data_IF_150863766368
#
_entry.id   IF_150863766368
#
_cell.length_a   1.000
_cell.length_b   1.000
_cell.length_c   1.000
_cell.angle_alpha   90.00
_cell.angle_beta   90.00
_cell.angle_gamma   90.00
#
_symmetry.space_group_name_H-M   'P 1'
#
loop_
_entity.id
_entity.type
_entity.pdbx_description
1 polymer ?
#
# COMPACT_ATOMS: atom_id res chain seq x y z
N UNK A 1 22.26 0.99 20.19
CA UNK A 1 21.75 -0.27 20.09
C UNK A 1 20.21 -0.25 19.44
N UNK A 2 20.29 -0.62 18.04
CA UNK A 2 19.14 -0.57 16.94
C UNK A 2 18.17 -1.91 17.47
N UNK A 3 17.55 -1.74 18.28
CA UNK A 3 16.87 -3.03 18.32
C UNK A 3 15.59 -2.77 17.71
N UNK A 4 15.46 -4.03 17.21
CA UNK A 4 14.47 -4.66 16.26
C UNK A 4 13.46 -5.28 16.37
N UNK A 5 12.28 -5.92 16.44
CA UNK A 5 11.10 -6.98 17.35
C UNK A 5 10.24 -7.63 16.06
N UNK A 6 10.95 -9.20 16.44
CA UNK A 6 10.62 -9.82 15.41
C UNK A 6 9.26 -10.62 15.87
N UNK A 7 8.52 -11.27 15.15
CA UNK A 7 7.42 -11.81 15.11
C UNK A 7 7.03 -12.78 14.36
N UNK A 8 6.57 -14.01 14.53
CA UNK A 8 6.13 -15.14 13.37
C UNK A 8 4.80 -15.40 13.22
N UNK A 9 4.35 -15.62 11.84
CA UNK A 9 3.13 -15.72 11.57
C UNK A 9 3.22 -17.02 10.39
N UNK A 10 2.90 -18.47 11.62
CA UNK A 10 2.99 -19.51 10.98
C UNK A 10 1.55 -19.34 10.27
N UNK A 11 1.68 -20.27 8.68
CA UNK A 11 1.20 -21.01 8.41
C UNK A 11 0.95 -22.55 7.83
N UNK A 12 0.27 -23.60 8.59
CA UNK A 12 0.51 -24.76 8.19
C UNK A 12 0.04 -25.39 7.38
N UNK A 13 -0.83 -24.32 6.32
CA UNK A 13 -1.64 -24.93 5.01
C UNK A 13 -1.25 -24.58 3.91
N UNK A 14 0.27 -23.65 4.03
CA UNK A 14 1.09 -23.38 3.03
C UNK A 14 1.03 -24.61 1.81
N UNK A 15 1.25 -25.86 1.55
CA UNK A 15 1.63 -26.17 0.71
C UNK A 15 -0.25 -26.74 0.28
N UNK A 16 -1.66 -26.25 1.04
CA UNK A 16 -2.46 -26.53 0.52
C UNK A 16 -3.19 -25.30 -0.39
N UNK A 17 -2.28 -23.93 -0.30
CA UNK A 17 -2.49 -22.91 -1.19
C UNK A 17 -2.48 -23.13 -2.71
N UNK A 18 -3.17 -22.05 -3.12
CA UNK A 18 -3.63 -21.92 -4.86
C UNK A 18 -3.10 -20.65 -4.71
N UNK A 19 -2.45 -20.17 -6.09
CA UNK A 19 -2.16 -19.26 -6.79
C UNK A 19 -2.84 -18.93 -8.19
N UNK A 20 -3.01 -17.75 -8.38
CA UNK A 20 -3.82 -17.63 -10.10
C UNK A 20 -3.67 -16.05 -9.88
N UNK A 21 -3.36 -15.94 -11.35
CA UNK A 21 -3.19 -14.50 -11.92
C UNK A 21 -5.13 -14.45 -12.77
N UNK A 22 -5.66 -13.17 -12.09
CA UNK A 22 -6.67 -12.23 -12.80
C UNK A 22 -6.42 -11.00 -13.81
N UNK A 23 -7.03 -11.04 -14.91
CA UNK A 23 -6.70 -9.93 -15.64
C UNK A 23 -8.53 -9.37 -15.24
N UNK A 24 -8.18 -7.64 -14.74
CA UNK A 24 -9.45 -6.80 -14.62
C UNK A 24 -9.79 -6.24 -15.97
N UNK A 25 -11.47 -6.87 -16.47
CA UNK A 25 -12.13 -6.19 -17.71
C UNK A 25 -12.18 -4.88 -17.91
N UNK A 26 -11.07 -4.49 -18.92
CA UNK A 26 -11.17 -2.75 -18.88
C UNK A 26 -12.15 -2.04 -19.65
N UNK A 27 -13.20 -3.23 -20.62
CA UNK A 27 -14.38 -2.60 -21.06
C UNK A 27 -15.33 -2.52 -19.59
N UNK A 28 -15.41 -3.20 -18.86
CA UNK A 28 -16.39 -2.56 -17.37
C UNK A 28 -15.94 -1.18 -16.98
N UNK A 29 -17.23 -0.94 -16.77
CA UNK A 29 -17.72 0.43 -16.59
C UNK A 29 -16.59 1.38 -15.46
N UNK A 30 -15.88 1.94 -15.57
CA UNK A 30 -14.93 2.13 -14.98
C UNK A 30 -15.75 3.25 -13.61
N UNK A 31 -15.51 2.80 -12.51
CA UNK A 31 -15.81 3.81 -11.19
C UNK A 31 -15.24 5.23 -11.35
N UNK A 32 -15.67 6.14 -11.02
CA UNK A 32 -14.97 7.51 -11.45
C UNK A 32 -13.61 7.86 -10.19
N UNK A 33 -13.71 7.28 -9.41
CA UNK A 33 -12.47 7.21 -8.78
C UNK A 33 -10.85 6.63 -8.86
N UNK A 34 -11.39 5.66 -10.04
CA UNK A 34 -10.33 4.69 -11.31
C UNK A 34 -10.33 5.12 -12.24
N UNK A 35 -9.57 6.44 -12.76
CA UNK A 35 -9.16 6.95 -13.89
C UNK A 35 -8.92 5.85 -14.95
N UNK A 36 -7.99 5.51 -14.92
CA UNK A 36 -6.74 4.81 -15.90
C UNK A 36 -7.21 3.07 -15.45
N UNK A 37 -6.62 2.10 -16.30
CA UNK A 37 -6.58 0.66 -16.21
C UNK A 37 -5.96 0.20 -15.05
N UNK A 38 -4.65 1.09 -15.00
CA UNK A 38 -3.77 0.73 -13.68
C UNK A 38 -5.17 1.08 -12.46
N UNK A 39 -5.58 2.17 -11.90
CA UNK A 39 -6.22 1.99 -11.00
C UNK A 39 -7.10 1.23 -10.88
N UNK A 40 -7.92 1.00 -12.28
CA UNK A 40 -9.00 0.01 -12.30
C UNK A 40 -8.38 -1.49 -10.99
N UNK A 41 -7.71 -1.71 -12.07
CA UNK A 41 -6.93 -3.12 -11.65
C UNK A 41 -6.66 -2.95 -9.77
N UNK A 42 -6.16 -1.79 -9.15
CA UNK A 42 -5.95 -1.52 -7.88
C UNK A 42 -7.38 -1.61 -7.16
N UNK A 43 -8.61 -1.22 -7.58
CA UNK A 43 -9.58 -0.87 -7.01
C UNK A 43 -9.92 -1.92 -7.31
N UNK A 44 -10.12 -3.19 -8.02
CA UNK A 44 -11.03 -4.54 -8.16
C UNK A 44 -9.94 -5.35 -7.26
N UNK A 45 -8.66 -5.21 -7.15
CA UNK A 45 -7.96 -6.02 -6.22
C UNK A 45 -8.14 -5.91 -4.75
N UNK A 46 -8.78 -4.66 -4.01
CA UNK A 46 -9.03 -4.32 -2.78
C UNK A 46 -10.53 -4.60 -2.81
N UNK A 47 -11.33 -4.61 -3.75
CA UNK A 47 -12.83 -5.25 -3.67
C UNK A 47 -12.48 -6.87 -3.10
N UNK A 48 -11.94 -7.60 -3.70
CA UNK A 48 -11.84 -8.82 -3.40
C UNK A 48 -11.60 -8.62 -2.17
N UNK A 49 -10.04 -8.49 -1.77
CA UNK A 49 -9.49 -8.03 -0.08
C UNK A 49 -10.87 -7.77 1.00
N UNK A 50 -11.52 -7.10 0.72
CA UNK A 50 -12.42 -7.12 1.27
C UNK A 50 -13.61 -7.59 1.12
N UNK A 51 -14.24 -8.15 0.24
CA UNK A 51 -15.25 -8.85 -0.05
C UNK A 51 -15.29 -10.35 0.59
N UNK A 52 -13.40 -10.95 0.61
CA UNK A 52 -13.70 -12.46 1.59
C UNK A 52 -11.89 -12.33 2.18
N UNK A 53 -12.38 -12.79 3.50
CA UNK A 53 -11.09 -12.92 4.52
C UNK A 53 -10.46 -14.37 3.88
N UNK A 54 -10.84 -15.19 3.42
CA UNK A 54 -9.96 -16.33 2.85
C UNK A 54 -9.08 -16.15 1.82
N UNK A 55 -9.14 -14.71 1.67
CA UNK A 55 -8.01 -14.47 0.24
C UNK A 55 -7.34 -13.19 0.93
N UNK A 56 -5.99 -13.62 -0.15
CA UNK A 56 -5.09 -12.50 0.05
C UNK A 56 -5.04 -11.89 -1.46
N UNK A 57 -4.12 -10.95 -1.93
CA UNK A 57 -4.56 -10.12 -3.04
C UNK A 57 -3.10 -9.19 -3.51
N UNK A 58 -2.69 -9.14 -4.51
CA UNK A 58 -2.27 -7.95 -4.64
C UNK A 58 -2.29 -7.64 -6.22
N UNK A 59 -2.19 -6.16 -6.36
CA UNK A 59 -2.10 -5.66 -7.82
C UNK A 59 -0.95 -5.95 -8.54
N UNK A 60 -0.61 -6.62 -9.78
CA UNK A 60 0.86 -6.85 -10.31
C UNK A 60 1.44 -5.88 -10.62
N UNK A 61 2.70 -5.37 -10.43
CA UNK A 61 3.58 -4.29 -10.36
C UNK A 61 3.20 -3.64 -12.11
N UNK A 62 3.86 -5.06 -12.98
CA UNK A 62 4.41 -4.20 -14.36
C UNK A 62 2.89 -4.42 -15.57
N UNK A 63 2.26 -5.26 -14.87
CA UNK A 63 1.24 -5.69 -15.75
C UNK A 63 -0.18 -4.38 -15.70
N UNK A 64 -0.63 -3.68 -16.25
CA UNK A 64 -1.35 -2.75 -16.24
C UNK A 64 -3.36 -3.17 -15.65
N UNK A 65 -3.46 -4.87 -15.76
CA UNK A 65 -4.97 -5.11 -15.75
C UNK A 65 -4.70 -6.61 -14.84
N UNK A 66 -3.36 -7.25 -13.96
CA UNK A 66 -3.06 -8.34 -13.74
C UNK A 66 -3.33 -8.10 -12.26
N UNK A 67 -3.96 -9.04 -11.22
CA UNK A 67 -4.10 -9.49 -9.70
C UNK A 67 -3.40 -10.38 -9.67
N UNK A 68 -2.57 -10.54 -8.65
CA UNK A 68 -2.40 -11.95 -7.93
C UNK A 68 -3.18 -12.26 -7.13
N UNK A 69 -3.90 -13.31 -6.87
CA UNK A 69 -4.51 -13.95 -5.99
C UNK A 69 -4.02 -15.61 -5.58
N UNK A 70 -4.07 -15.46 -3.62
CA UNK A 70 -3.71 -16.74 -3.10
C UNK A 70 -4.81 -17.07 -2.32
N UNK A 71 -5.89 -18.44 -2.30
CA UNK A 71 -6.44 -18.75 -2.13
C UNK A 71 -6.25 -20.02 -1.34
N UNK A 72 -7.07 -20.85 -0.33
CA UNK A 72 -7.29 -22.14 -0.38
C UNK A 72 -7.72 -23.27 -1.11
N UNK A 73 -6.89 -24.31 -1.52
CA UNK A 73 -7.34 -25.32 -2.23
C UNK A 73 -8.50 -26.18 -1.89
N UNK A 74 -8.30 -26.22 -0.72
CA UNK A 74 -9.06 -27.36 0.31
C UNK A 74 -10.33 -26.11 0.98
N UNK A 75 -11.37 -26.83 0.67
CA UNK A 75 -12.86 -26.08 0.86
C UNK A 75 -13.77 -25.12 -0.99
N UNK A 76 -14.55 -24.35 -0.48
CA UNK A 76 -15.51 -24.09 -1.10
C UNK A 76 -14.92 -22.36 -1.53
N UNK A 77 -13.47 -22.15 -1.06
CA UNK A 77 -12.81 -21.13 -1.47
C UNK A 77 -13.12 -20.73 -3.18
N UNK A 78 -12.62 -21.80 -4.02
CA UNK A 78 -12.32 -21.63 -5.28
C UNK A 78 -13.92 -21.43 -6.25
N UNK A 79 -15.07 -22.04 -5.66
CA UNK A 79 -16.37 -21.92 -5.81
C UNK A 79 -16.64 -20.52 -5.58
N UNK A 80 -16.34 -20.02 -4.37
CA UNK A 80 -16.84 -18.24 -4.13
C UNK A 80 -15.87 -17.40 -4.66
N UNK A 81 -14.39 -17.64 -5.12
CA UNK A 81 -13.86 -17.04 -5.81
C UNK A 81 -14.28 -16.52 -7.35
N UNK A 82 -14.56 -17.62 -7.80
CA UNK A 82 -15.23 -17.52 -9.28
C UNK A 82 -16.58 -16.92 -9.29
N UNK A 83 -17.41 -16.46 -8.33
CA UNK A 83 -18.23 -15.67 -7.93
C UNK A 83 -17.98 -14.17 -7.72
N UNK A 84 -16.83 -14.26 -7.01
CA UNK A 84 -16.65 -12.74 -6.86
C UNK A 84 -15.70 -12.10 -8.45
N UNK A 85 -15.56 -13.12 -8.88
CA UNK A 85 -15.01 -13.00 -10.67
C UNK A 85 -16.26 -12.56 -11.22
N UNK A 86 -16.84 -13.06 -11.46
CA UNK A 86 -18.29 -12.71 -11.57
C UNK A 86 -18.67 -11.46 -11.65
N UNK A 87 -18.77 -11.17 -10.37
CA UNK A 87 -19.54 -9.89 -9.79
C UNK A 87 -18.63 -8.85 -9.86
N UNK A 88 -17.66 -8.87 -10.15
CA UNK A 88 -16.42 -8.15 -10.20
C UNK A 88 -15.74 -7.81 -11.87
N UNK A 89 -16.29 -8.62 -12.75
CA UNK A 89 -15.78 -8.00 -14.38
C UNK A 89 -14.30 -9.00 -14.30
N UNK A 90 -13.75 -9.92 -13.41
CA UNK A 90 -12.59 -10.61 -13.54
C UNK A 90 -12.40 -11.92 -14.25
N UNK A 91 -11.85 -11.78 -14.67
CA UNK A 91 -11.25 -13.21 -15.67
C UNK A 91 -10.32 -13.83 -15.01
N UNK A 92 -10.10 -15.25 -14.75
CA UNK A 92 -8.57 -15.72 -14.93
C UNK A 92 -7.39 -15.51 -16.15
N UNK A 93 -6.84 -15.79 -15.58
CA UNK A 93 -5.43 -15.58 -16.42
C UNK A 93 -4.35 -16.79 -16.44
N UNK A 94 -4.73 -18.17 -16.71
CA UNK A 94 -3.63 -19.35 -16.92
C UNK A 94 -4.33 -19.97 -15.91
N UNK A 95 -3.80 -21.42 -15.68
CA UNK A 95 -4.10 -22.46 -15.03
C UNK A 95 -3.81 -21.99 -13.52
N UNK A 96 -4.23 -22.50 -12.17
CA UNK A 96 -3.70 -22.47 -10.94
C UNK A 96 -2.26 -23.03 -10.83
N UNK A 97 -1.21 -22.39 -10.44
CA UNK A 97 -0.07 -22.54 -9.44
C UNK A 97 0.32 -22.81 -8.03
N UNK A 98 1.32 -23.36 -7.82
CA UNK A 98 1.66 -23.38 -6.58
C UNK A 98 1.99 -22.30 -6.42
N UNK A 99 2.14 -21.59 -4.75
CA UNK A 99 2.48 -20.66 -4.23
C UNK A 99 4.04 -20.59 -3.75
N UNK A 100 4.74 -19.39 -4.54
CA UNK A 100 5.71 -19.17 -4.06
C UNK A 100 6.35 -18.40 -2.64
N UNK A 101 6.87 -17.84 -2.14
CA UNK A 101 7.17 -17.51 -0.96
C UNK A 101 7.12 -16.03 -1.36
N UNK A 102 7.69 -15.21 -2.79
CA UNK A 102 7.50 -14.25 -3.19
C UNK A 102 6.41 -13.65 -3.57
N UNK A 103 5.19 -14.41 -4.25
CA UNK A 103 4.51 -14.14 -4.36
C UNK A 103 3.28 -14.03 -3.08
N UNK A 104 3.29 -14.88 -1.98
CA UNK A 104 3.06 -15.13 -0.94
C UNK A 104 3.31 -13.43 -0.06
N UNK A 105 4.59 -13.22 0.07
CA UNK A 105 4.77 -12.11 0.44
C UNK A 105 4.28 -11.18 -0.06
N UNK A 106 4.07 -10.76 -1.53
CA UNK A 106 3.86 -9.94 -2.09
C UNK A 106 2.28 -9.33 -1.98
N UNK A 107 1.37 -10.38 -1.94
CA UNK A 107 -0.14 -10.40 -1.37
C UNK A 107 -0.24 -10.38 0.13
N UNK A 108 0.89 -11.15 0.98
CA UNK A 108 0.53 -10.39 2.42
C UNK A 108 0.79 -9.21 2.62
N UNK A 109 1.62 -8.49 1.85
CA UNK A 109 1.96 -7.21 2.18
C UNK A 109 0.82 -6.22 2.21
N UNK A 110 0.44 -6.51 0.47
CA UNK A 110 -0.55 -5.58 0.12
C UNK A 110 -2.12 -5.64 0.96
N UNK A 111 -2.53 -7.30 1.40
CA UNK A 111 -3.64 -7.21 1.96
C UNK A 111 -3.62 -7.02 3.19
N UNK A 112 -2.50 -6.85 4.28
CA UNK A 112 -2.07 -6.46 5.30
C UNK A 112 -2.37 -5.32 5.34
N UNK A 113 -1.42 -4.39 4.49
CA UNK A 113 -1.82 -2.75 4.51
C UNK A 113 -2.98 -2.27 4.39
N UNK A 114 -3.40 -3.02 3.23
CA UNK A 114 -5.16 -2.05 2.93
C UNK A 114 -5.64 -2.46 3.66
N UNK A 115 -5.93 -3.71 4.50
CA UNK A 115 -6.93 -3.72 5.57
C UNK A 115 -6.67 -2.54 6.71
N UNK A 116 -5.53 -2.76 7.38
CA UNK A 116 -5.41 -1.84 8.32
C UNK A 116 -4.66 -0.31 8.28
N UNK A 117 -4.91 0.34 6.92
CA UNK A 117 -5.69 1.51 6.68
C UNK A 117 -7.44 1.78 6.50
N UNK A 118 -7.58 3.01 7.35
CA UNK A 118 -6.68 4.10 7.73
C UNK A 118 -6.22 4.03 8.67
N UNK A 119 -6.09 3.61 9.77
CA UNK A 119 -5.38 3.49 11.03
C UNK A 119 -4.23 3.49 11.02
N UNK A 120 -3.07 2.86 10.32
CA UNK A 120 -1.80 2.39 9.70
C UNK A 120 -1.70 2.72 8.70
N UNK A 121 -1.27 4.23 8.41
CA UNK A 121 -0.85 4.10 6.30
C UNK A 121 0.41 3.90 5.94
N UNK A 122 0.80 3.15 4.81
CA UNK A 122 1.90 3.10 4.46
C UNK A 122 2.28 4.53 4.10
N UNK A 123 3.94 5.04 4.53
CA UNK A 123 4.79 5.95 4.29
C UNK A 123 6.02 4.95 3.33
N UNK A 124 6.35 5.61 2.52
CA UNK A 124 7.27 5.35 1.79
C UNK A 124 7.66 3.64 1.42
N UNK A 125 8.52 3.20 1.88
CA UNK A 125 8.59 1.25 1.01
C UNK A 125 8.69 0.46 2.36
N UNK A 126 8.86 1.31 3.97
CA UNK A 126 9.14 0.48 4.82
C UNK A 126 8.61 0.75 6.35
N UNK A 127 7.69 1.76 5.94
CA UNK A 127 6.56 2.65 7.45
C UNK A 127 5.19 2.64 7.24
N UNK A 128 4.49 2.27 8.43
CA UNK A 128 3.45 2.98 8.81
C UNK A 128 3.16 3.87 9.70
N UNK A 129 2.78 5.10 9.48
CA UNK A 129 2.38 5.60 10.20
C UNK A 129 1.02 5.51 10.95
N UNK A 130 1.02 5.83 12.14
CA UNK A 130 -0.51 5.38 13.27
C UNK A 130 -1.21 7.08 13.11
N UNK A 131 -2.05 7.16 12.30
CA UNK A 131 -2.95 8.28 12.17
C UNK A 131 -3.65 8.64 10.97
N UNK A 132 -4.77 8.38 11.15
CA UNK A 132 -6.06 8.68 10.02
C UNK A 132 -5.64 9.71 9.23
N UNK A 133 -5.90 11.16 9.98
CA UNK A 133 -5.54 12.28 9.59
C UNK A 133 -4.46 12.87 9.43
N UNK A 134 -3.17 11.87 9.00
CA UNK A 134 -1.30 12.53 9.20
C UNK A 134 -1.63 13.35 8.37
N UNK A 135 -1.91 13.63 6.90
CA UNK A 135 -1.70 14.65 5.93
C UNK A 135 -2.44 16.21 6.71
N UNK A 136 -3.19 16.30 7.34
CA UNK A 136 -3.07 17.58 8.14
C UNK A 136 -2.73 17.93 9.46
N UNK A 137 -3.01 16.55 10.35
CA UNK A 137 -1.98 16.82 11.67
C UNK A 137 -0.73 17.14 11.98
N UNK A 138 -0.14 18.10 12.32
CA UNK A 138 0.90 18.58 12.95
C UNK A 138 1.72 17.57 13.88
N UNK A 139 3.17 18.15 13.92
CA UNK A 139 4.16 17.45 14.24
C UNK A 139 4.57 15.70 14.50
N UNK A 140 5.36 15.22 15.56
CA UNK A 140 5.53 13.94 15.55
C UNK A 140 4.49 12.82 15.31
N UNK A 141 4.17 12.18 14.55
CA UNK A 141 3.05 10.80 15.08
C UNK A 141 3.80 9.78 15.25
N UNK A 142 3.33 8.68 15.62
CA UNK A 142 3.87 7.28 15.97
C UNK A 142 3.46 6.83 15.00
N UNK A 143 5.10 5.40 14.66
CA UNK A 143 4.71 5.00 13.30
C UNK A 143 5.97 3.49 13.70
N UNK A 144 5.72 2.61 12.64
CA UNK A 144 6.44 1.51 12.64
C UNK A 144 7.30 0.97 11.48
N UNK A 145 8.80 1.26 11.56
CA UNK A 145 8.92 0.43 10.31
C UNK A 145 9.17 -0.80 10.19
N UNK A 146 8.87 -1.73 8.93
CA UNK A 146 8.87 -2.79 9.40
C UNK A 146 9.34 -3.62 8.30
N UNK A 147 9.70 -5.22 7.99
CA UNK A 147 10.25 -5.94 7.11
C UNK A 147 8.90 -7.16 7.16
N UNK A 148 9.49 -7.69 5.77
CA UNK A 148 7.83 -9.02 5.89
C UNK A 148 9.40 -9.59 5.38
N UNK A 149 9.60 -10.58 5.67
CA UNK A 149 10.19 -11.80 4.82
C UNK A 149 9.33 -13.55 5.39
N UNK A 150 9.66 -14.15 4.28
CA UNK A 150 9.35 -15.65 4.22
C UNK A 150 9.70 -16.76 4.14
N UNK A 151 9.79 -17.48 5.25
CA UNK A 151 10.69 -18.67 5.58
C UNK A 151 10.26 -19.55 5.53
N UNK A 152 9.94 -20.98 4.32
CA UNK A 152 9.15 -22.11 4.28
C UNK A 152 7.77 -21.77 4.25
N UNK A 153 7.03 -21.97 5.43
CA UNK A 153 5.85 -21.93 5.43
C UNK A 153 5.68 -20.83 6.50
N UNK A 154 6.53 -20.24 7.18
CA UNK A 154 6.10 -18.75 8.01
C UNK A 154 6.90 -17.61 7.48
N UNK A 155 5.78 -16.97 7.94
CA UNK A 155 6.34 -15.37 7.73
C UNK A 155 6.71 -14.60 9.13
N UNK A 156 7.86 -13.72 8.48
CA UNK A 156 8.56 -12.86 9.64
C UNK A 156 8.07 -11.73 9.70
N UNK A 157 7.87 -11.06 10.14
CA UNK A 157 7.51 -9.53 10.51
C UNK A 157 8.57 -9.01 11.66
N UNK A 158 9.45 -7.83 10.85
CA UNK A 158 9.91 -6.96 11.84
C UNK A 158 9.72 -5.96 12.20
N UNK A 159 9.56 -5.59 13.02
CA UNK A 159 8.68 -4.14 13.48
C UNK A 159 9.62 -3.22 14.46
N UNK A 160 10.29 -2.10 14.56
CA UNK A 160 11.06 -1.08 15.09
C UNK A 160 10.11 0.45 14.82
N UNK A 161 9.36 0.38 16.37
CA UNK A 161 8.50 1.83 16.49
C UNK A 161 9.37 2.92 16.38
N UNK A 162 8.74 4.07 16.13
CA UNK A 162 9.42 5.49 15.71
C UNK A 162 8.63 6.63 15.85
N UNK A 163 8.89 7.75 15.98
CA UNK A 163 8.02 8.90 15.98
C UNK A 163 8.12 9.14 14.11
N UNK A 164 7.57 9.55 13.62
CA UNK A 164 7.41 9.89 12.00
C UNK A 164 6.63 11.44 12.18
N UNK A 165 7.91 12.73 11.59
CA UNK A 165 7.79 14.03 11.38
C UNK A 165 7.51 14.00 10.05
N UNK A 166 6.47 14.40 8.89
CA UNK A 166 6.47 14.83 7.89
C UNK A 166 6.34 16.06 8.06
N UNK A 167 7.37 16.98 7.14
CA UNK A 167 8.03 18.22 7.71
C UNK A 167 6.60 18.48 6.12
N UNK A 168 5.71 19.70 6.82
CA UNK A 168 4.38 20.10 5.52
C UNK A 168 4.85 21.66 5.21
N UNK A 169 3.96 21.47 4.11
CA UNK A 169 3.81 22.71 3.64
C UNK A 169 3.42 23.77 4.35
N UNK A 170 4.22 24.93 4.83
CA UNK A 170 3.86 26.02 5.83
C UNK A 170 3.47 27.23 5.00
N UNK A 171 3.01 27.17 3.72
CA UNK A 171 2.17 28.31 3.03
C UNK A 171 3.31 28.64 2.02
N UNK A 172 4.47 28.77 1.73
CA UNK A 172 5.41 29.00 0.54
C UNK A 172 4.84 27.85 -0.30
N UNK A 173 4.08 28.57 -1.59
CA UNK A 173 4.18 27.85 -2.89
C UNK A 173 5.22 27.08 -3.12
N UNK A 174 4.92 25.74 -4.26
CA UNK A 174 6.00 24.86 -4.54
C UNK A 174 6.26 25.92 -5.90
N UNK A 175 7.53 25.89 -6.12
CA UNK A 175 8.08 26.82 -7.60
C UNK A 175 7.82 25.80 -8.53
N UNK A 176 7.77 26.34 -9.79
CA UNK A 176 7.88 25.24 -11.02
C UNK A 176 9.36 24.91 -11.33
N UNK A 177 9.83 23.72 -11.81
CA UNK A 177 10.54 22.81 -11.89
C UNK A 177 11.10 22.76 -10.49
N UNK A 178 10.60 23.13 -9.30
CA UNK A 178 11.25 22.28 -8.12
C UNK A 178 11.12 20.83 -8.06
N UNK A 179 11.88 20.88 -7.21
CA UNK A 179 12.05 18.76 -7.07
C UNK A 179 11.60 18.92 -5.25
N UNK A 180 10.47 17.65 -5.79
CA UNK A 180 9.36 17.25 -4.80
C UNK A 180 9.20 15.88 -4.21
N UNK A 181 8.44 15.33 -3.19
CA UNK A 181 8.29 14.36 -2.85
C UNK A 181 6.61 13.93 -2.91
N UNK A 182 6.13 12.92 -3.06
CA UNK A 182 4.84 12.44 -3.06
C UNK A 182 4.68 11.45 -2.32
N UNK A 183 3.71 11.58 -1.46
CA UNK A 183 3.01 10.76 -0.37
C UNK A 183 2.10 9.83 -1.48
N UNK A 184 2.00 8.18 -1.46
CA UNK A 184 2.68 7.95 0.03
C UNK A 184 4.05 7.24 -0.44
N UNK A 185 4.30 7.13 -1.25
CA UNK A 185 5.68 6.47 -1.98
C UNK A 185 6.87 7.23 -1.76
N UNK A 186 6.90 8.48 -1.42
CA UNK A 186 8.01 9.57 -1.30
C UNK A 186 8.61 9.41 -2.42
N UNK A 187 8.34 8.95 -3.65
CA UNK A 187 8.89 9.03 -4.87
C UNK A 187 9.35 10.63 -5.11
N UNK A 188 10.23 11.20 -5.75
CA UNK A 188 10.43 12.53 -6.36
C UNK A 188 9.88 12.76 -7.34
N UNK A 189 9.27 13.30 -7.70
CA UNK A 189 8.74 14.66 -8.69
C UNK A 189 9.41 15.95 -8.98
N UNK A 190 8.44 16.72 -10.23
CA UNK A 190 9.29 18.07 -10.80
C UNK A 190 7.70 18.54 -10.74
N UNK A 191 7.96 19.54 -9.97
CA UNK A 191 6.96 20.69 -10.48
C UNK A 191 5.92 21.11 -11.33
N UNK A 192 5.35 21.29 -12.45
CA UNK A 192 4.66 21.79 -13.29
C UNK A 192 4.45 23.04 -13.39
N UNK A 193 2.95 22.78 -12.77
CA UNK A 193 1.81 23.92 -12.83
C UNK A 193 1.08 23.76 -11.62
N UNK A 194 0.65 25.18 -10.78
CA UNK A 194 0.24 25.02 -9.52
C UNK A 194 -1.35 25.60 -10.09
N UNK A 195 -2.60 25.27 -9.11
CA UNK A 195 -3.44 26.03 -9.50
C UNK A 195 -4.91 26.06 -7.91
N UNK A 196 -4.81 26.85 -7.72
CA UNK A 196 -5.91 27.18 -6.32
C UNK A 196 -6.94 26.66 -6.42
N UNK A 197 -7.59 25.58 -7.14
CA UNK A 197 -8.64 24.78 -7.19
C UNK A 197 -8.49 23.76 -7.62
N UNK A 198 -8.88 22.39 -7.94
CA UNK A 198 -9.07 21.41 -8.67
C UNK A 198 -9.26 21.88 -10.08
N UNK A 199 -8.56 21.16 -11.19
CA UNK A 199 -8.30 21.82 -12.47
C UNK A 199 -9.66 21.04 -13.05
N UNK A 200 -10.05 22.03 -13.93
CA UNK A 200 -11.59 21.53 -14.86
C UNK A 200 -11.10 20.59 -15.77
N UNK A 201 -9.59 20.91 -16.14
CA UNK A 201 -9.15 19.60 -17.24
C UNK A 201 -8.83 18.34 -16.52
N UNK A 202 -8.20 18.31 -14.95
CA UNK A 202 -8.22 17.07 -14.45
C UNK A 202 -9.06 15.85 -14.55
N UNK A 203 -8.02 14.97 -14.34
CA UNK A 203 -8.56 13.08 -14.33
C UNK A 203 -9.67 13.55 -13.49
N UNK A 204 -9.93 14.15 -12.28
CA UNK A 204 -11.69 14.26 -11.27
C UNK A 204 -12.68 15.56 -11.70
N UNK A 205 -13.46 14.71 -11.97
CA UNK A 205 -14.52 15.62 -12.22
C UNK A 205 -15.01 16.51 -10.82
N UNK A 206 -14.72 16.13 -9.69
CA UNK A 206 -14.82 17.05 -8.46
C UNK A 206 -13.97 16.93 -7.08
N UNK A 207 -13.85 17.64 -6.29
CA UNK A 207 -13.02 17.36 -5.12
C UNK A 207 -13.58 15.44 -4.58
N UNK A 208 -15.07 15.51 -4.40
CA UNK A 208 -15.57 14.80 -4.00
C UNK A 208 -14.62 12.99 -4.46
N UNK A 209 -14.96 13.12 -6.08
CA UNK A 209 -14.44 12.35 -7.12
C UNK A 209 -12.80 11.75 -6.14
N UNK A 210 -11.98 13.00 -6.31
CA UNK A 210 -10.25 12.71 -5.60
C UNK A 210 -10.75 12.19 -4.45
N UNK A 211 -11.04 12.65 -3.03
CA UNK A 211 -11.21 12.27 -2.24
C UNK A 211 -11.79 10.16 -1.97
N UNK A 212 -12.68 10.23 -2.68
CA UNK A 212 -12.59 8.04 -3.35
C UNK A 212 -11.22 8.16 -3.85
N UNK A 213 -10.88 8.30 -4.87
CA UNK A 213 -9.23 7.53 -5.71
C UNK A 213 -8.77 7.81 -4.21
N UNK A 214 -8.36 8.64 -3.40
CA UNK A 214 -7.19 8.93 -2.50
C UNK A 214 -7.31 7.67 -1.67
N UNK A 215 -8.27 7.48 -1.05
CA UNK A 215 -9.08 6.14 -0.22
C UNK A 215 -9.03 5.17 -0.69
N UNK A 216 -9.41 4.90 -2.54
CA UNK A 216 -9.19 3.44 -2.44
C UNK A 216 -8.37 3.04 -3.21
N UNK A 217 -7.54 3.68 -3.59
CA UNK A 217 -6.10 3.63 -4.22
C UNK A 217 -4.78 3.69 -3.37
N UNK A 218 -4.99 4.49 -2.95
CA UNK A 218 -3.74 4.84 -1.97
C UNK A 218 -3.93 4.71 0.02
N UNK A 219 -5.52 4.50 -0.05
CA UNK A 219 -5.97 3.90 1.65
C UNK A 219 -6.02 5.72 2.26
N UNK A 220 -5.73 6.58 2.08
CA UNK A 220 -5.39 7.82 2.52
C UNK A 220 -6.48 8.38 2.51
N UNK A 221 -6.96 9.30 3.55
CA UNK A 221 -8.35 10.22 3.89
C UNK A 221 -7.34 11.55 3.31
N UNK A 222 -7.96 11.87 2.30
CA UNK A 222 -8.25 13.57 2.60
C UNK A 222 -9.02 14.39 3.28
N UNK A 223 -8.88 15.73 3.42
CA UNK A 223 -9.92 16.04 4.24
C UNK A 223 -11.32 16.71 3.80
N UNK A 224 -12.40 16.50 4.27
CA UNK A 224 -13.78 16.72 3.83
C UNK A 224 -14.12 17.75 2.73
N UNK A 225 -13.32 18.87 3.42
CA UNK A 225 -12.92 20.27 2.47
C UNK A 225 -11.80 20.18 1.63
N UNK A 226 -12.15 20.70 0.52
CA UNK A 226 -11.79 21.07 -0.72
C UNK A 226 -10.33 21.86 0.09
N UNK A 227 -9.04 21.66 -0.61
CA UNK A 227 -8.05 22.21 -0.26
C UNK A 227 -7.58 23.76 -1.19
N UNK A 228 -6.66 24.44 -0.93
CA UNK A 228 -6.88 25.72 -1.66
C UNK A 228 -5.93 25.73 -2.82
N UNK A 229 -5.06 24.28 -3.00
CA UNK A 229 -3.67 24.38 -3.92
C UNK A 229 -3.81 22.96 -3.86
N UNK A 230 -3.23 22.78 -5.28
CA UNK A 230 -2.98 21.80 -6.23
C UNK A 230 -1.66 21.80 -6.88
N UNK A 231 -1.21 20.96 -7.60
CA UNK A 231 -0.14 20.91 -8.29
C UNK A 231 -0.22 19.82 -9.55
N UNK A 232 0.22 19.73 -10.23
CA UNK A 232 1.12 18.75 -11.11
C UNK A 232 2.20 18.35 -10.93
N UNK A 233 2.54 17.27 -11.19
CA UNK A 233 3.77 16.57 -10.67
C UNK A 233 3.80 16.30 -12.00
N UNK A 234 5.39 16.26 -12.68
CA UNK A 234 5.87 14.86 -12.97
C UNK A 234 6.64 14.03 -12.43
N UNK A 235 6.41 13.13 -13.28
CA UNK A 235 7.47 11.92 -12.42
C UNK A 235 8.63 11.48 -13.56
N UNK A 236 10.10 10.69 -12.98
CA UNK A 236 10.96 10.36 -14.63
C UNK A 236 10.16 9.18 -14.86
N UNK A 237 9.79 9.80 -16.74
CA UNK A 237 9.23 9.07 -17.89
C UNK A 237 7.51 8.59 -17.45
N UNK A 238 7.39 9.30 -16.37
CA UNK A 238 5.49 9.24 -16.19
C UNK A 238 5.13 10.65 -17.07
N UNK A 239 4.15 10.21 -17.22
CA UNK A 239 2.36 11.37 -17.01
C UNK A 239 2.83 12.25 -16.53
N UNK A 240 2.31 13.51 -16.24
CA UNK A 240 2.26 14.83 -15.09
C UNK A 240 0.42 14.30 -14.22
N UNK A 241 0.38 14.20 -13.18
CA UNK A 241 -0.32 13.68 -12.34
C UNK A 241 -1.03 14.84 -11.60
N UNK A 242 -2.34 15.39 -11.15
CA UNK A 242 -2.44 16.02 -10.22
C UNK A 242 -2.68 15.88 -8.85
N UNK A 243 -1.67 16.37 -7.83
CA UNK A 243 -1.76 15.90 -6.75
C UNK A 243 -2.16 17.34 -5.61
N UNK A 244 -3.00 17.28 -5.10
CA UNK A 244 -3.12 18.41 -3.15
C UNK A 244 -1.78 18.53 -2.61
N UNK A 245 -1.72 19.76 -2.50
CA UNK A 245 -0.75 20.18 -1.96
C UNK A 245 -0.39 19.48 -0.43
N UNK A 246 -1.14 19.10 0.06
CA UNK A 246 -0.80 18.27 1.36
C UNK A 246 -0.30 16.86 1.48
N UNK A 247 -0.48 16.41 -0.29
CA UNK A 247 0.02 15.23 -0.63
C UNK A 247 1.75 15.27 -0.68
N UNK A 248 2.27 16.76 -0.73
CA UNK A 248 3.64 16.98 -1.40
C UNK A 248 4.35 17.21 -0.11
N UNK A 249 5.66 16.88 -0.39
CA UNK A 249 6.81 17.25 0.79
C UNK A 249 8.49 17.72 -0.03
N UNK A 250 8.78 18.55 0.27
CA UNK A 250 10.75 18.85 0.06
C UNK A 250 11.48 17.76 0.18
N UNK A 251 11.24 17.07 1.28
CA UNK A 251 12.11 16.47 2.14
C UNK A 251 11.13 15.63 2.57
N UNK A 252 12.41 14.52 2.92
CA UNK A 252 12.09 12.69 3.54
C UNK A 252 11.41 13.26 5.05
N UNK A 253 10.59 12.43 5.55
CA UNK A 253 9.56 12.64 7.01
C UNK A 253 11.39 12.17 8.12
N UNK A 254 11.32 13.34 8.92
CA UNK A 254 11.84 12.82 10.00
C UNK A 254 11.57 12.11 11.22
N UNK A 255 13.09 11.01 11.13
CA UNK A 255 12.24 9.42 11.59
C UNK A 255 13.50 9.82 12.75
N UNK A 256 12.19 9.70 14.22
CA UNK A 256 12.90 9.81 15.23
C UNK A 256 13.11 8.50 16.37
N UNK A 257 13.83 8.06 17.05
CA UNK A 257 14.03 6.88 17.86
C UNK A 257 12.75 7.38 18.93
N UNK A 258 12.47 6.16 19.79
CA UNK A 258 11.56 6.24 20.87
C UNK A 258 12.34 5.60 22.40
N UNK A 259 11.99 6.35 23.12
CA UNK A 259 12.02 5.30 24.89
C UNK A 259 11.87 4.20 24.74
N UNK A 260 11.87 3.02 25.51
CA UNK A 260 11.38 1.52 25.71
C UNK A 260 10.03 1.27 25.82
N UNK A 261 9.77 2.14 26.89
CA UNK A 261 8.36 2.35 27.25
C UNK A 261 7.23 2.30 26.47
N UNK A 262 7.80 3.36 25.38
CA UNK A 262 7.44 4.00 24.45
C UNK A 262 6.83 2.84 23.33
N UNK A 263 7.61 2.21 22.87
CA UNK A 263 8.32 1.27 21.90
C UNK A 263 6.87 0.24 22.18
N UNK A 264 7.20 -0.07 23.45
CA UNK A 264 6.00 -1.65 23.47
C UNK A 264 4.52 -0.89 23.35
N UNK A 265 4.11 0.30 23.63
CA UNK A 265 2.76 0.85 23.87
C UNK A 265 2.49 0.90 22.06
N UNK A 266 3.37 1.34 21.39
CA UNK A 266 3.42 1.60 19.81
C UNK A 266 2.89 0.00 19.25
N UNK A 267 4.22 -1.18 19.64
CA UNK A 267 3.60 -2.36 18.99
C UNK A 267 2.57 -3.26 19.44
N UNK A 268 2.23 -2.79 20.49
CA UNK A 268 0.48 -3.24 21.19
C UNK A 268 -0.04 -2.91 20.36
N UNK A 269 -0.50 -1.55 20.14
CA UNK A 269 -1.13 -1.21 19.31
C UNK A 269 -1.34 -0.86 17.74
N UNK A 270 -0.28 -1.66 17.20
CA UNK A 270 0.15 -1.97 15.62
C UNK A 270 -0.72 -3.43 15.65
N UNK A 271 -0.12 -4.41 16.61
CA UNK A 271 -0.47 -5.44 16.49
C UNK A 271 -2.04 -5.93 17.16
N UNK A 272 -2.30 -5.10 17.57
CA UNK A 272 -4.06 -5.32 18.29
C UNK A 272 -4.70 -4.52 17.11
N UNK A 273 -4.59 -3.34 16.39
CA UNK A 273 -5.01 -3.59 14.85
C UNK A 273 -5.02 -4.39 13.78
N UNK A 274 -3.72 -4.80 13.81
CA UNK A 274 -3.57 -5.90 12.64
C UNK A 274 -4.48 -7.12 12.94
N UNK A 275 -4.63 -7.82 14.33
CA UNK A 275 -5.27 -8.42 14.48
C UNK A 275 -7.05 -8.61 14.42
N UNK A 276 -7.21 -7.13 14.98
CA UNK A 276 -8.91 -6.91 15.09
C UNK A 276 -9.33 -6.76 13.17
N UNK A 277 -8.55 -6.07 12.40
CA UNK A 277 -8.98 -5.74 10.94
C UNK A 277 -8.24 -6.79 10.02
N UNK A 278 -7.45 -7.54 10.19
CA UNK A 278 -7.10 -8.75 9.28
C UNK A 278 -6.87 -10.14 10.65
N UNK A 279 -8.54 -10.55 10.91
CA UNK A 279 -8.39 -11.50 12.12
C UNK A 279 -8.29 -12.93 11.70
N UNK A 280 -9.12 -13.24 10.04
CA UNK A 280 -8.50 -14.39 9.27
C UNK A 280 -7.91 -13.80 8.19
N UNK A 281 -7.12 -14.66 7.80
CA UNK A 281 -6.30 -15.03 6.63
C UNK A 281 -6.55 -16.30 6.16
N UNK A 282 -6.60 -15.91 4.34
CA UNK A 282 -6.22 -17.60 3.99
C UNK A 282 -6.91 -18.93 4.19
N UNK A 283 -8.52 -18.29 5.12
CA UNK A 283 -9.44 -19.30 5.83
C UNK A 283 -8.60 -19.93 7.15
N UNK A 284 -7.60 -19.21 7.56
CA UNK A 284 -7.46 -19.29 9.03
C UNK A 284 -7.33 -18.38 9.91
N UNK A 285 -7.51 -18.41 11.69
CA UNK A 285 -7.38 -17.22 12.15
C UNK A 285 -5.38 -16.84 12.26
N UNK A 286 -5.59 -15.06 12.37
CA UNK A 286 -4.10 -15.04 12.39
C UNK A 286 -3.41 -14.86 13.63
N UNK A 287 -2.94 -15.95 13.49
CA UNK A 287 -1.73 -16.31 15.01
C UNK A 287 -0.51 -15.14 14.94
N UNK A 288 -0.07 -14.60 15.73
CA UNK A 288 1.04 -13.91 16.03
C UNK A 288 1.78 -14.15 16.74
N UNK A 289 3.27 -14.49 16.71
CA UNK A 289 3.84 -14.71 17.75
C UNK A 289 5.56 -13.77 18.17
N UNK A 290 5.40 -13.69 18.93
CA UNK A 290 6.72 -12.98 19.58
C UNK A 290 8.17 -13.72 19.26
N UNK A 291 8.97 -13.72 18.88
CA UNK A 291 10.70 -14.18 19.01
C UNK A 291 10.68 -13.23 20.18
N UNK A 292 10.71 -14.18 21.24
CA UNK A 292 11.34 -14.11 22.13
C UNK A 292 13.29 -13.80 22.34
N UNK A 293 13.58 -13.71 21.02
CA UNK A 293 15.07 -13.50 20.83
C UNK A 293 15.75 -11.93 20.61
N UNK A 294 15.37 -11.16 21.83
CA UNK A 294 15.81 -10.17 21.44
C UNK A 294 17.11 -10.04 21.05
N UNK A 295 17.94 -10.11 20.00
CA UNK A 295 18.75 -10.54 19.24
C UNK A 295 18.89 -11.18 17.82
N UNK A 296 18.13 -10.32 16.95
CA UNK A 296 18.92 -10.18 15.71
C UNK A 296 19.49 -9.43 15.09
N UNK A 297 21.26 -8.95 15.30
CA UNK A 297 21.83 -8.04 14.42
C UNK A 297 21.36 -9.35 13.32
N UNK A 298 20.74 -9.36 12.43
CA UNK A 298 20.81 -9.54 11.37
C UNK A 298 21.81 -8.59 9.98
N UNK A 299 22.81 -8.79 9.65
CA UNK A 299 23.31 -8.01 8.35
C UNK A 299 23.01 -8.96 7.51
N UNK A 300 21.29 -8.88 6.64
CA UNK A 300 21.38 -9.17 5.11
C UNK A 300 21.34 -7.84 4.49
N UNK A 301 22.02 -7.50 3.74
CA UNK A 301 21.87 -6.54 2.68
C UNK A 301 21.07 -7.04 1.58
N UNK A 302 20.26 -6.84 1.27
CA UNK A 302 19.35 -6.56 0.40
C UNK A 302 18.43 -5.27 0.58
N UNK A 303 19.64 -4.23 -0.39
CA UNK A 303 19.07 -3.22 -1.02
C UNK A 303 18.59 -3.57 -1.53
N UNK A 304 16.68 -3.94 -1.83
CA UNK A 304 16.25 -3.20 -3.13
C UNK A 304 16.42 -2.02 -2.81
N UNK A 305 16.99 -2.01 -4.74
CA UNK A 305 17.46 -0.51 -4.85
C UNK A 305 16.24 0.29 -4.99
N UNK A 306 16.48 1.66 -4.20
CA UNK A 306 15.73 2.51 -4.07
C UNK A 306 15.10 3.30 -5.69
N UNK A 307 15.48 2.81 -6.83
CA UNK A 307 14.83 2.88 -8.11
C UNK A 307 13.45 2.09 -8.70
N UNK A 308 13.75 0.63 -7.58
CA UNK A 308 12.79 -0.27 -8.47
C UNK A 308 11.43 -0.84 -7.26
N UNK A 309 11.01 0.45 -6.49
CA UNK A 309 10.65 0.33 -5.14
C UNK A 309 8.96 1.27 -5.98
N UNK A 310 8.70 0.90 -7.22
CA UNK A 310 7.07 1.67 -7.66
C UNK A 310 6.26 1.51 -6.82
N UNK A 311 5.73 3.09 -6.79
CA UNK A 311 4.28 3.10 -5.54
C UNK A 311 3.29 2.13 -6.41
N UNK A 312 3.00 0.89 -5.96
CA UNK A 312 2.01 0.16 -6.34
C UNK A 312 0.50 0.92 -6.37
N UNK A 313 0.43 2.15 -6.38
CA UNK A 313 -0.54 3.38 -6.50
C UNK A 313 -0.29 4.60 -7.38
N UNK A 314 1.25 4.62 -8.40
CA UNK A 314 1.26 5.57 -8.88
C UNK A 314 1.89 4.82 -10.47
N UNK A 315 1.45 5.31 -11.76
CA UNK A 315 1.46 5.01 -12.88
C UNK A 315 3.16 5.02 -13.05
N UNK A 316 4.16 5.04 -12.75
CA UNK A 316 5.48 5.68 -12.76
C UNK A 316 6.49 4.79 -13.92
N UNK A 317 5.49 3.69 -14.51
CA UNK A 317 7.00 3.17 -15.43
C UNK A 317 5.75 2.53 -16.32
N UNK A 318 5.38 4.17 -17.42
CA UNK A 318 5.50 3.21 -18.84
C UNK A 318 6.28 2.67 -19.28
N UNK A 319 6.81 1.31 -19.89
CA UNK A 319 7.90 1.19 -20.61
C UNK A 319 6.89 1.22 -22.13
N UNK A 320 7.38 2.32 -22.42
CA UNK A 320 6.97 2.38 -23.85
C UNK A 320 7.31 1.30 -24.64
N UNK A 321 6.41 0.35 -24.94
CA UNK A 321 6.64 -0.63 -25.87
C UNK A 321 8.12 -0.02 -27.23
N UNK A 322 8.95 -0.43 -27.54
CA UNK A 322 9.67 -0.29 -28.88
C UNK A 322 8.66 -0.75 -29.71
N UNK A 323 8.07 -0.13 -31.21
CA UNK A 323 7.97 -0.08 -32.09
C UNK A 323 9.10 -1.09 -32.63
#
# INVERSE_FOLDING_TARGET
MNHEYGYTIPNSNFNNLGYLKVVANINDKHDRSAPSNYHWKVLKCRMIIFSASSLMACPDKSDLKEVHIIFNKLGNDYDRLTSLFMKFSLSEAGPICEVTSEIYQMCFHYTMSAKIAPAWNILGYNYFINNRNFLTETGPQDGVRYKIAMHESTLTLQLKPVKIHILKYKGEKYGEGENIRVLPSLNKGIIEEHYDALPKSATFKCYKDLRRHWKNIHGYRLPENEIPSYYTVRFWRGDPLTYPAICLTRNFPIITPLPKPSERLILTNFISCLKSKMPNYLGIPLTIEANHADNYSGNVNHEMSDTQAVSLCTPTQYQQGNN
#
